data_IF_078521959297
#
_entry.id   IF_078521959297
#
_cell.length_a   1.000
_cell.length_b   1.000
_cell.length_c   1.000
_cell.angle_alpha   90.00
_cell.angle_beta   90.00
_cell.angle_gamma   90.00
#
_symmetry.space_group_name_H-M   'P 1'
#
loop_
_entity.id
_entity.type
_entity.pdbx_description
1 polymer ?
#
# COMPACT_ATOMS: atom_id res chain seq x y z
N UNK A 1 37.06 -3.62 12.61
CA UNK A 1 36.88 -2.33 11.73
C UNK A 1 35.09 -2.74 11.16
N UNK A 2 34.24 -2.24 11.31
CA UNK A 2 32.56 -2.55 10.78
C UNK A 2 32.31 -1.90 9.65
N UNK A 3 31.71 -2.88 8.52
CA UNK A 3 31.51 -1.93 7.23
C UNK A 3 29.94 -2.05 7.52
N UNK A 4 29.23 -0.93 7.06
CA UNK A 4 27.59 -0.59 7.44
C UNK A 4 27.40 0.44 6.00
N UNK A 5 26.45 -0.19 5.54
CA UNK A 5 25.78 0.88 4.72
C UNK A 5 25.17 2.44 5.38
N UNK A 6 25.59 3.79 4.25
CA UNK A 6 25.58 5.06 4.65
C UNK A 6 23.98 5.37 5.19
N UNK A 7 23.41 4.09 5.24
CA UNK A 7 22.01 4.36 5.89
C UNK A 7 22.02 5.16 7.53
N UNK A 8 20.93 6.09 8.17
CA UNK A 8 21.41 6.61 9.63
C UNK A 8 20.21 5.31 10.49
N UNK A 9 20.87 5.35 11.64
CA UNK A 9 21.72 5.75 12.37
C UNK A 9 22.97 5.68 12.28
N UNK A 10 23.58 5.03 11.17
CA UNK A 10 25.13 4.54 11.67
C UNK A 10 25.71 5.44 10.61
N UNK A 11 24.98 6.46 9.94
CA UNK A 11 25.52 8.04 9.45
C UNK A 11 24.75 8.76 8.90
N UNK A 12 24.54 9.58 10.33
CA UNK A 12 23.50 10.55 10.26
C UNK A 12 23.78 11.29 8.59
N UNK A 13 22.51 11.54 7.95
CA UNK A 13 22.53 12.67 7.13
C UNK A 13 21.51 13.35 7.82
N UNK A 14 22.15 15.10 7.31
CA UNK A 14 21.04 15.82 7.78
C UNK A 14 19.67 16.47 7.27
N UNK A 15 18.99 16.09 7.76
CA UNK A 15 16.87 15.49 7.09
C UNK A 15 16.59 14.62 6.78
N UNK A 16 17.70 13.37 7.10
CA UNK A 16 16.58 12.12 7.04
C UNK A 16 16.74 11.45 8.22
N UNK A 17 15.64 10.47 9.33
CA UNK A 17 15.23 10.35 10.03
C UNK A 17 15.91 8.76 9.71
N UNK A 18 15.87 8.43 10.92
CA UNK A 18 16.98 6.88 10.66
C UNK A 18 15.74 5.92 10.49
N UNK A 19 16.02 5.28 9.54
CA UNK A 19 15.04 3.45 9.69
C UNK A 19 14.73 2.80 11.30
N UNK A 20 13.74 2.87 11.48
CA UNK A 20 13.52 2.05 12.77
C UNK A 20 14.58 0.55 12.54
N UNK A 21 14.69 -0.18 11.33
CA UNK A 21 15.60 -0.96 11.48
C UNK A 21 16.55 -0.81 11.67
N UNK A 22 17.08 0.35 11.10
CA UNK A 22 18.71 0.05 11.42
C UNK A 22 19.12 0.69 12.63
N UNK A 23 17.79 1.79 13.55
CA UNK A 23 17.62 1.75 15.13
C UNK A 23 18.09 0.35 15.81
N UNK A 24 17.31 -0.85 15.78
CA UNK A 24 17.56 -1.83 15.77
C UNK A 24 19.03 -2.24 15.91
N UNK A 25 19.45 -2.49 14.78
CA UNK A 25 20.60 -2.83 14.36
C UNK A 25 21.81 -2.29 15.07
N UNK A 26 22.12 -0.82 15.04
CA UNK A 26 22.68 -0.43 15.93
C UNK A 26 22.73 -0.35 17.59
N UNK A 27 21.64 -0.42 18.05
CA UNK A 27 21.54 -0.42 19.47
C UNK A 27 21.87 -2.38 19.72
N UNK A 28 21.68 -3.56 19.09
CA UNK A 28 22.09 -4.70 18.79
C UNK A 28 23.63 -4.87 19.14
N UNK A 29 24.12 -3.84 17.86
CA UNK A 29 26.08 -3.95 17.79
C UNK A 29 26.48 -3.57 18.80
N UNK A 30 26.10 -2.29 19.39
CA UNK A 30 26.51 -1.85 20.78
C UNK A 30 26.36 -2.59 22.26
N UNK A 31 25.20 -3.44 22.33
CA UNK A 31 24.73 -4.20 23.35
C UNK A 31 25.52 -5.22 23.21
N UNK A 32 25.93 -6.21 21.78
CA UNK A 32 27.49 -7.19 21.72
C UNK A 32 28.67 -6.81 21.68
N UNK A 33 28.91 -5.26 21.70
CA UNK A 33 30.33 -4.61 21.79
C UNK A 33 30.80 -4.51 23.77
N UNK A 34 29.16 -4.29 24.21
CA UNK A 34 29.54 -4.07 25.27
C UNK A 34 29.21 -5.88 26.09
N UNK A 35 28.35 -6.48 25.72
CA UNK A 35 28.06 -7.53 26.22
C UNK A 35 29.78 -8.29 26.07
N UNK A 36 30.45 -8.83 24.70
CA UNK A 36 31.45 -9.66 24.14
C UNK A 36 32.86 -8.37 24.32
N UNK A 37 32.30 -7.50 25.28
CA UNK A 37 34.06 -6.76 25.60
C UNK A 37 35.03 -5.97 24.34
N UNK A 38 34.62 -5.79 22.98
CA UNK A 38 34.85 -5.27 21.74
C UNK A 38 35.14 -4.09 21.58
N UNK A 39 35.96 -3.68 21.04
CA UNK A 39 35.89 -1.74 20.38
C UNK A 39 34.87 -1.98 19.18
N UNK A 40 34.37 -0.94 18.70
CA UNK A 40 33.74 -0.90 17.64
C UNK A 40 34.72 0.61 16.63
N UNK A 41 34.46 0.51 15.77
CA UNK A 41 35.07 1.37 14.51
C UNK A 41 34.43 1.59 13.26
N UNK A 42 33.07 1.69 12.83
CA UNK A 42 32.53 1.73 11.77
C UNK A 42 32.81 2.67 10.97
N UNK A 43 32.83 2.25 9.83
CA UNK A 43 33.08 2.61 8.42
C UNK A 43 32.16 1.91 7.84
N UNK A 44 32.05 3.33 6.48
CA UNK A 44 30.94 2.50 5.10
C UNK A 44 32.29 2.03 4.25
N UNK A 45 31.42 1.12 3.08
CA UNK A 45 32.15 0.88 2.01
C UNK A 45 31.93 2.41 0.61
N UNK A 46 33.45 2.38 0.17
CA UNK A 46 33.45 3.45 -0.75
C UNK A 46 32.64 3.97 -1.99
N UNK A 47 31.95 2.63 -2.40
CA UNK A 47 30.92 2.65 -3.39
C UNK A 47 29.23 2.38 -2.59
N UNK A 48 29.18 2.71 -1.24
CA UNK A 48 27.83 2.58 -0.73
C UNK A 48 26.77 1.74 -1.17
N UNK A 49 27.44 0.43 -1.40
CA UNK A 49 26.84 -0.84 -1.66
C UNK A 49 26.59 -1.93 -0.85
N UNK A 50 25.81 -2.64 -0.65
CA UNK A 50 25.76 -3.45 0.60
C UNK A 50 26.54 -4.76 -0.16
N UNK A 51 26.51 -5.04 -1.71
CA UNK A 51 27.41 -6.47 -2.26
C UNK A 51 26.72 -7.23 -2.91
N UNK A 52 26.91 -7.19 -4.30
CA UNK A 52 26.78 -7.54 -5.30
C UNK A 52 27.71 -7.91 -5.77
N UNK A 53 27.40 -9.29 -6.95
CA UNK A 53 28.47 -9.99 -7.20
C UNK A 53 28.61 -9.32 -9.10
N UNK A 54 29.19 -8.55 -9.33
CA UNK A 54 29.80 -7.93 -10.67
C UNK A 54 31.26 -8.33 -11.59
N UNK A 55 31.35 -8.72 -12.50
CA UNK A 55 32.45 -9.15 -13.19
C UNK A 55 33.35 -10.24 -12.06
N UNK A 56 32.90 -11.20 -11.86
CA UNK A 56 33.73 -12.32 -10.98
C UNK A 56 34.25 -11.72 -9.43
N UNK A 57 34.02 -10.32 -9.06
CA UNK A 57 34.23 -9.90 -7.96
C UNK A 57 32.74 -9.51 -6.95
N UNK A 58 32.58 -9.26 -5.74
CA UNK A 58 31.93 -9.06 -4.90
C UNK A 58 32.34 -7.63 -4.41
N UNK A 59 31.60 -6.70 -4.60
CA UNK A 59 31.28 -5.15 -4.46
C UNK A 59 30.96 -4.82 -2.86
N UNK A 60 31.03 -3.51 -2.26
CA UNK A 60 30.35 -3.29 -1.10
C UNK A 60 30.51 -3.91 -0.21
N UNK A 61 29.87 -3.92 0.85
CA UNK A 61 30.42 -4.81 2.65
C UNK A 61 30.53 -6.10 2.31
N UNK A 62 30.31 -6.60 1.23
CA UNK A 62 30.40 -8.26 1.35
C UNK A 62 32.07 -8.37 0.66
N UNK A 63 32.24 -6.99 -0.18
CA UNK A 63 33.64 -7.04 -0.74
C UNK A 63 34.65 -6.70 -0.20
N UNK A 64 34.13 -6.06 1.00
CA UNK A 64 35.31 -5.62 2.23
C UNK A 64 35.22 -6.65 2.91
N UNK A 65 34.59 -7.40 3.18
CA UNK A 65 34.84 -8.93 4.19
C UNK A 65 35.26 -9.59 3.39
N UNK A 66 35.31 -10.20 2.13
CA UNK A 66 36.18 -10.90 1.52
C UNK A 66 37.83 -10.47 1.80
N UNK A 67 37.47 -9.20 1.22
CA UNK A 67 39.05 -8.83 1.14
C UNK A 67 39.72 -8.10 2.46
N UNK A 68 39.09 -8.56 3.65
CA UNK A 68 39.54 -8.52 4.97
C UNK A 68 39.47 -7.11 5.50
N UNK A 69 39.21 -6.32 5.16
CA UNK A 69 39.20 -4.62 4.89
C UNK A 69 38.21 -4.07 6.33
N UNK A 70 36.86 -4.84 6.07
CA UNK A 70 36.02 -4.73 7.41
C UNK A 70 36.27 -6.12 7.88
N UNK A 71 35.80 -6.57 9.47
CA UNK A 71 35.99 -7.74 10.54
C UNK A 71 34.36 -8.23 10.48
N UNK A 72 33.43 -7.35 10.19
CA UNK A 72 32.13 -7.11 10.94
C UNK A 72 31.56 -6.87 9.43
N UNK A 73 30.47 -7.18 9.08
CA UNK A 73 29.13 -6.30 8.18
C UNK A 73 27.82 -6.02 9.07
N UNK A 74 27.45 -5.15 9.79
CA UNK A 74 26.52 -4.41 10.16
C UNK A 74 25.52 -4.00 9.24
N UNK A 75 24.37 -4.55 8.40
CA UNK A 75 23.74 -3.74 7.65
C UNK A 75 21.92 -4.43 7.53
N UNK A 76 21.04 -3.62 7.28
CA UNK A 76 19.86 -3.95 6.26
C UNK A 76 20.08 -5.15 5.41
N UNK A 77 21.15 -6.08 5.24
CA UNK A 77 21.28 -6.89 4.00
C UNK A 77 19.78 -7.87 4.09
N UNK A 78 19.54 -8.11 2.98
CA UNK A 78 18.41 -9.66 3.25
C UNK A 78 19.39 -10.59 2.83
N UNK A 79 19.57 -11.69 3.14
CA UNK A 79 19.96 -13.10 3.31
C UNK A 79 19.65 -13.47 2.15
N UNK A 80 20.90 -13.83 0.78
CA UNK A 80 20.48 -14.63 -0.16
C UNK A 80 21.23 -15.40 -0.20
N UNK A 81 20.60 -16.80 -1.42
CA UNK A 81 21.90 -17.87 -1.81
C UNK A 81 23.22 -17.35 -1.81
N UNK A 82 23.04 -16.74 -2.96
CA UNK A 82 24.56 -16.12 -3.56
C UNK A 82 25.30 -15.25 -2.71
N UNK A 83 24.89 -14.53 -1.94
CA UNK A 83 25.30 -14.28 -0.68
C UNK A 83 25.97 -15.03 0.46
N UNK A 84 25.00 -16.04 0.60
CA UNK A 84 25.26 -17.14 1.77
C UNK A 84 26.71 -18.21 1.37
N UNK A 85 26.59 -18.04 -0.03
CA UNK A 85 27.51 -18.55 -0.70
C UNK A 85 29.25 -18.25 0.22
N UNK A 86 28.82 -16.97 -0.13
CA UNK A 86 30.07 -16.24 -0.40
C UNK A 86 30.43 -15.94 1.47
N UNK A 87 29.91 -15.40 2.38
CA UNK A 87 30.07 -14.96 3.77
C UNK A 87 28.60 -15.87 4.42
N UNK A 88 29.57 -15.95 5.72
CA UNK A 88 28.81 -16.67 7.00
C UNK A 88 28.15 -15.63 7.40
N UNK A 89 26.94 -15.97 7.66
CA UNK A 89 25.75 -15.02 8.37
C UNK A 89 25.69 -15.15 10.04
N UNK A 90 25.06 -14.70 10.39
CA UNK A 90 24.73 -14.77 12.09
C UNK A 90 23.03 -15.12 11.71
N UNK A 91 22.34 -15.30 13.07
CA UNK A 91 20.88 -15.19 12.99
C UNK A 91 20.63 -14.16 13.08
N UNK A 92 19.07 -14.33 12.15
CA UNK A 92 18.61 -12.87 11.79
C UNK A 92 17.89 -12.28 12.93
N UNK A 93 18.48 -10.67 13.10
CA UNK A 93 17.88 -9.98 14.54
C UNK A 93 16.57 -9.41 14.05
N UNK A 94 16.23 -9.15 12.26
CA UNK A 94 14.92 -8.92 12.04
C UNK A 94 14.38 -9.55 10.82
N UNK A 95 12.88 -10.15 11.14
CA UNK A 95 12.27 -10.90 9.69
C UNK A 95 11.71 -9.81 9.06
N UNK A 96 11.75 -9.31 8.02
CA UNK A 96 10.87 -8.59 7.02
C UNK A 96 10.16 -9.35 5.63
N UNK A 97 9.05 -8.93 5.67
CA UNK A 97 8.01 -9.42 4.26
C UNK A 97 8.04 -8.93 3.12
N UNK A 98 8.83 -9.28 2.07
CA UNK A 98 8.11 -9.34 0.46
C UNK A 98 6.95 -8.37 0.32
N UNK A 99 6.33 -7.12 0.09
CA UNK A 99 5.22 -6.79 -0.18
C UNK A 99 5.25 -6.10 -1.45
N UNK A 100 3.72 -6.07 -2.19
CA UNK A 100 3.76 -5.13 -3.19
C UNK A 100 3.09 -4.03 -2.77
N UNK A 101 3.65 -2.73 -2.97
CA UNK A 101 3.18 -2.14 -2.84
C UNK A 101 2.36 -0.85 -3.98
N UNK A 102 1.42 -0.99 -3.95
CA UNK A 102 0.35 -0.13 -5.27
C UNK A 102 0.11 1.49 -4.46
N UNK A 103 -0.33 2.08 -5.47
CA UNK A 103 -1.19 3.02 -4.89
C UNK A 103 -2.07 3.19 -4.65
N UNK A 104 -2.84 4.23 -3.60
CA UNK A 104 -3.91 4.71 -2.91
C UNK A 104 -5.07 4.47 -3.73
N UNK A 105 -5.71 3.68 -3.82
CA UNK A 105 -6.81 4.03 -5.14
C UNK A 105 -7.21 5.42 -5.11
N UNK A 106 -7.32 5.54 -6.46
CA UNK A 106 -8.39 7.26 -6.55
C UNK A 106 -9.90 7.21 -5.88
N UNK A 107 -10.03 8.21 -5.23
CA UNK A 107 -11.44 8.40 -4.28
C UNK A 107 -12.23 8.86 -5.78
N UNK A 108 -13.30 7.49 -6.01
CA UNK A 108 -14.33 7.77 -6.79
C UNK A 108 -15.17 8.75 -6.33
N UNK A 109 -16.06 9.41 -6.79
CA UNK A 109 -17.18 10.67 -6.34
C UNK A 109 -17.98 10.23 -5.42
N UNK A 110 -18.39 10.09 -4.27
CA UNK A 110 -19.35 9.62 -3.58
C UNK A 110 -20.73 9.66 -4.05
N UNK A 111 -20.86 11.02 -4.32
CA UNK A 111 -22.27 10.69 -5.30
C UNK A 111 -22.57 9.43 -6.41
N UNK A 112 -21.97 9.45 -7.48
CA UNK A 112 -21.54 8.21 -8.05
C UNK A 112 -21.42 6.74 -7.47
N UNK A 113 -20.77 6.78 -6.60
CA UNK A 113 -21.12 5.54 -5.46
C UNK A 113 -22.47 5.22 -5.30
N UNK A 114 -23.46 5.57 -4.77
CA UNK A 114 -25.14 5.68 -4.60
C UNK A 114 -25.42 5.54 -5.94
N UNK A 115 -25.52 5.96 -7.39
CA UNK A 115 -25.85 5.47 -8.68
C UNK A 115 -25.10 4.20 -9.14
N UNK A 116 -24.25 3.98 -8.63
CA UNK A 116 -23.21 2.66 -9.19
C UNK A 116 -24.00 1.03 -9.08
N UNK A 117 -24.84 0.88 -8.04
CA UNK A 117 -25.72 -0.27 -7.97
C UNK A 117 -26.34 -1.16 -9.24
N UNK A 118 -26.52 -0.04 -10.22
CA UNK A 118 -27.30 -0.19 -11.57
C UNK A 118 -26.65 0.10 -12.63
N UNK A 119 -26.76 -0.75 -13.74
CA UNK A 119 -26.16 0.17 -14.76
C UNK A 119 -27.41 0.94 -14.92
N UNK A 120 -26.62 2.02 -16.69
CA UNK A 120 -27.14 3.50 -16.90
C UNK A 120 -28.74 2.61 -17.84
N UNK A 121 -28.52 1.07 -18.71
CA UNK A 121 -29.97 0.49 -19.38
C UNK A 121 -30.88 0.32 -18.32
N UNK A 122 -30.33 -0.31 -16.93
CA UNK A 122 -31.05 -0.78 -15.34
C UNK A 122 -32.05 0.80 -15.22
N UNK A 123 -31.97 2.36 -15.54
CA UNK A 123 -32.26 3.01 -14.93
C UNK A 123 -32.59 3.59 -16.07
N UNK A 124 -32.60 3.57 -17.50
CA UNK A 124 -32.92 3.80 -18.62
C UNK A 124 -34.56 3.55 -18.45
N UNK A 125 -34.77 2.11 -18.51
CA UNK A 125 -35.05 1.12 -18.11
C UNK A 125 -36.52 1.17 -17.43
N UNK A 126 -36.10 1.89 -15.95
CA UNK A 126 -36.92 2.07 -14.41
C UNK A 126 -37.77 3.29 -15.19
N UNK A 127 -37.26 4.74 -15.61
CA UNK A 127 -37.61 5.86 -15.98
C UNK A 127 -38.71 5.59 -16.89
N UNK A 128 -38.14 5.00 -18.50
CA UNK A 128 -39.31 4.43 -19.01
C UNK A 128 -40.46 3.85 -18.56
N UNK A 129 -40.61 3.17 -18.24
CA UNK A 129 -41.18 1.73 -16.71
C UNK A 129 -42.36 2.86 -16.64
N UNK A 130 -41.84 3.76 -15.45
CA UNK A 130 -42.45 4.46 -14.90
C UNK A 130 -43.44 6.17 -15.96
N UNK A 131 -42.37 6.14 -16.71
CA UNK A 131 -43.54 6.96 -17.44
C UNK A 131 -44.38 6.48 -18.20
N UNK A 132 -44.57 4.77 -18.84
CA UNK A 132 -45.69 4.29 -19.42
C UNK A 132 -47.03 4.05 -19.07
N UNK A 133 -46.79 4.06 -17.25
CA UNK A 133 -47.46 3.49 -16.03
C UNK A 133 -48.33 4.96 -16.17
N UNK A 134 -47.88 5.87 -15.99
CA UNK A 134 -48.12 7.62 -15.72
C UNK A 134 -49.35 7.24 -17.48
N UNK A 135 -48.51 7.12 -18.47
CA UNK A 135 -49.51 7.36 -19.56
C UNK A 135 -50.86 6.87 -19.39
N UNK A 136 -50.37 5.17 -18.95
CA UNK A 136 -52.01 4.45 -19.24
C UNK A 136 -52.95 4.63 -18.01
N UNK A 137 -52.26 5.35 -16.94
CA UNK A 137 -53.67 5.82 -16.06
C UNK A 137 -54.26 7.38 -16.21
N UNK A 138 -53.25 8.03 -16.88
CA UNK A 138 -53.83 9.26 -17.49
C UNK A 138 -54.86 8.87 -18.55
N UNK A 139 -54.43 7.82 -19.80
CA UNK A 139 -55.50 7.08 -20.55
C UNK A 139 -56.74 6.95 -19.57
N UNK A 140 -56.93 6.08 -18.86
CA UNK A 140 -57.85 5.80 -17.71
C UNK A 140 -58.77 6.73 -17.47
N UNK A 141 -58.25 7.81 -16.35
CA UNK A 141 -58.31 8.91 -16.00
C UNK A 141 -59.45 9.62 -16.65
N UNK A 142 -58.57 10.01 -17.96
CA UNK A 142 -59.49 10.67 -19.47
C UNK A 142 -61.09 9.65 -19.56
N UNK A 143 -60.90 8.71 -19.40
CA UNK A 143 -61.94 7.60 -20.01
C UNK A 143 -62.94 7.36 -18.92
N UNK A 144 -62.84 7.73 -17.66
CA UNK A 144 -63.13 7.99 -16.63
C UNK A 144 -63.82 8.86 -16.13
N UNK A 145 -63.78 9.63 -16.95
CA UNK A 145 -63.55 11.12 -16.30
C UNK A 145 -63.04 11.42 -14.73
N UNK A 146 -62.17 11.27 -14.64
CA UNK A 146 -61.75 11.16 -13.43
C UNK A 146 -60.76 12.02 -13.12
N UNK A 147 -61.21 13.06 -11.86
CA UNK A 147 -60.57 14.61 -11.39
C UNK A 147 -58.82 14.13 -11.39
N UNK A 148 -58.22 13.14 -11.17
CA UNK A 148 -56.88 13.17 -11.40
C UNK A 148 -55.87 13.65 -12.48
N UNK A 149 -54.90 14.50 -12.12
CA UNK A 149 -54.11 14.90 -12.89
C UNK A 149 -52.90 14.20 -13.16
N UNK A 150 -51.88 14.54 -14.18
CA UNK A 150 -51.28 13.48 -14.68
C UNK A 150 -50.23 13.69 -13.15
N UNK A 151 -49.62 15.27 -13.01
CA UNK A 151 -48.93 15.36 -11.94
C UNK A 151 -49.41 14.29 -10.28
N UNK A 152 -51.10 13.90 -10.34
CA UNK A 152 -51.21 13.03 -9.66
C UNK A 152 -50.73 11.84 -9.49
N UNK A 153 -50.81 11.45 -10.62
CA UNK A 153 -50.25 9.84 -11.34
C UNK A 153 -48.75 9.53 -10.91
N UNK A 154 -47.61 10.65 -11.45
CA UNK A 154 -46.48 10.67 -10.36
C UNK A 154 -46.08 10.48 -9.47
N UNK A 155 -47.13 11.44 -8.30
CA UNK A 155 -46.98 11.32 -7.09
C UNK A 155 -47.21 10.22 -6.45
N UNK A 156 -48.50 9.01 -6.86
CA UNK A 156 -48.57 8.16 -6.54
C UNK A 156 -47.71 6.89 -7.18
N UNK A 157 -46.96 6.92 -8.55
CA UNK A 157 -46.31 6.03 -8.62
C UNK A 157 -45.00 6.17 -7.74
N UNK A 158 -44.52 7.48 -7.31
CA UNK A 158 -43.68 7.84 -6.88
C UNK A 158 -43.67 6.97 -5.22
N UNK A 159 -44.98 7.08 -4.52
CA UNK A 159 -45.84 6.61 -3.46
C UNK A 159 -45.29 5.40 -3.03
N UNK A 160 -45.58 4.51 -4.64
CA UNK A 160 -45.83 2.97 -4.43
C UNK A 160 -44.20 2.67 -4.24
N UNK A 161 -43.31 3.02 -5.25
CA UNK A 161 -41.92 2.74 -5.95
C UNK A 161 -41.16 3.07 -4.11
N UNK A 162 -41.60 3.93 -3.50
CA UNK A 162 -40.82 4.50 -2.46
C UNK A 162 -41.49 3.95 -1.23
N UNK A 163 -42.06 2.62 -1.39
CA UNK A 163 -43.11 2.14 0.00
C UNK A 163 -43.38 3.16 1.12
N UNK A 164 -44.03 4.08 0.76
CA UNK A 164 -44.36 5.51 1.84
C UNK A 164 -45.72 4.90 2.11
N UNK A 165 -46.68 4.50 1.35
CA UNK A 165 -48.09 4.46 1.10
C UNK A 165 -48.84 5.71 0.76
N UNK A 166 -49.64 6.02 0.49
CA UNK A 166 -51.01 6.53 -0.15
C UNK A 166 -51.58 7.49 1.41
N UNK A 167 -51.04 8.92 0.53
CA UNK A 167 -51.41 10.05 1.72
C UNK A 167 -52.66 10.41 1.71
#
# INVERSE_FOLDING_TARGET
>A
MLATSPEPPFVEIPGIKSSYFALIARDTLYLLATRLQFSLTITHPPDFLFGGYKNGKWDGIIGQLLRKEADLGASLNAITYARYTAIDFSVPVIYDVTGILIPFPDESSKIMAALQPFSIEVWMAFFSATFLICLTLSVEGKINSSRKTFGDHIMWVISIITSQGTI
#
